data_IF_364794732468
#
_entry.id   IF_364794732468
#
_cell.length_a   1.000
_cell.length_b   1.000
_cell.length_c   1.000
_cell.angle_alpha   90.00
_cell.angle_beta   90.00
_cell.angle_gamma   90.00
#
_symmetry.space_group_name_H-M   'P 1'
#
loop_
_entity.id
_entity.type
_entity.pdbx_description
1 polymer ?
#
# COMPACT_ATOMS: atom_id res chain seq x y z
N UNK A 1 13.73 -8.57 5.57
CA UNK A 1 12.60 -7.52 6.24
C UNK A 1 11.06 -7.72 6.56
N UNK A 2 10.24 -8.52 5.55
CA UNK A 2 9.05 -9.06 6.54
C UNK A 2 8.92 -9.86 7.23
N UNK A 3 9.33 -11.14 7.17
CA UNK A 3 9.98 -11.99 8.56
C UNK A 3 9.96 -11.01 9.69
N UNK A 4 11.19 -10.41 9.82
CA UNK A 4 11.70 -9.49 10.65
C UNK A 4 10.57 -8.35 11.58
N UNK A 5 9.97 -7.50 10.62
CA UNK A 5 8.94 -7.33 11.39
C UNK A 5 7.46 -7.58 11.46
N UNK A 6 6.89 -8.79 10.76
CA UNK A 6 6.25 -9.09 11.37
C UNK A 6 5.92 -10.32 12.84
N UNK A 7 6.91 -11.38 11.82
CA UNK A 7 7.01 -12.22 13.26
C UNK A 7 8.04 -12.39 14.08
N UNK A 8 9.37 -11.60 13.68
CA UNK A 8 9.90 -11.15 15.16
C UNK A 8 9.76 -9.72 15.78
N UNK A 9 9.47 -8.83 15.59
CA UNK A 9 9.23 -7.51 16.00
C UNK A 9 7.55 -7.16 16.37
N UNK A 10 6.15 -8.03 15.48
CA UNK A 10 5.39 -7.56 15.84
C UNK A 10 4.30 -9.15 16.22
N UNK A 11 5.16 -9.81 16.58
CA UNK A 11 4.66 -11.74 16.95
C UNK A 11 3.43 -12.27 16.08
N UNK A 12 3.80 -12.03 14.46
CA UNK A 12 2.25 -12.32 14.57
C UNK A 12 2.55 -13.28 13.60
N UNK A 13 1.44 -14.28 13.54
CA UNK A 13 1.42 -15.68 12.49
C UNK A 13 1.33 -15.12 11.08
N UNK A 14 2.05 -16.03 10.12
CA UNK A 14 2.14 -15.78 9.16
C UNK A 14 2.01 -16.60 8.22
N UNK A 15 0.94 -16.75 7.07
CA UNK A 15 0.61 -18.42 6.36
C UNK A 15 1.90 -18.32 5.19
N UNK A 16 2.69 -17.46 5.30
CA UNK A 16 3.50 -17.73 4.25
C UNK A 16 5.43 -17.98 4.54
N UNK A 17 5.32 -17.35 5.89
CA UNK A 17 6.69 -17.92 6.99
C UNK A 17 7.30 -19.01 6.82
N UNK A 18 8.64 -18.91 6.41
CA UNK A 18 9.47 -20.06 6.59
C UNK A 18 10.75 -19.42 7.62
N UNK A 19 10.20 -20.34 8.63
CA UNK A 19 11.25 -20.39 9.92
C UNK A 19 12.73 -20.27 10.13
N UNK A 20 13.10 -21.13 9.01
CA UNK A 20 14.27 -21.98 8.81
C UNK A 20 15.20 -20.57 8.22
N UNK A 21 14.33 -20.38 7.39
CA UNK A 21 15.18 -19.22 6.37
C UNK A 21 14.95 -17.61 6.70
N UNK A 22 14.27 -17.37 7.82
CA UNK A 22 13.33 -16.17 7.85
C UNK A 22 13.24 -15.75 7.13
N UNK A 23 12.50 -15.61 6.53
CA UNK A 23 11.78 -15.25 4.62
C UNK A 23 10.08 -15.73 5.55
N UNK A 24 9.67 -14.55 4.15
CA UNK A 24 8.35 -14.26 4.12
C UNK A 24 8.31 -14.29 2.76
N UNK A 25 7.62 -15.10 1.60
CA UNK A 25 6.95 -15.30 0.58
C UNK A 25 6.01 -15.76 -0.05
N UNK A 26 5.24 -14.91 -0.72
CA UNK A 26 3.81 -14.80 -0.80
C UNK A 26 3.51 -14.64 -2.26
N UNK A 27 2.47 -15.47 -2.62
CA UNK A 27 2.07 -15.86 -4.29
C UNK A 27 2.46 -14.25 -5.42
N UNK A 28 1.91 -13.28 -4.56
CA UNK A 28 1.77 -11.72 -5.20
C UNK A 28 3.15 -11.32 -5.38
N UNK A 29 4.07 -11.80 -4.54
CA UNK A 29 5.39 -11.05 -4.91
C UNK A 29 6.36 -11.93 -6.30
N UNK A 30 5.43 -12.45 -6.91
CA UNK A 30 6.07 -12.79 -8.23
C UNK A 30 6.03 -11.74 -9.08
N UNK A 31 4.62 -11.00 -9.32
CA UNK A 31 4.26 -10.35 -10.66
C UNK A 31 4.46 -8.61 -9.83
N UNK A 32 4.29 -8.14 -8.34
CA UNK A 32 4.18 -7.04 -8.14
C UNK A 32 5.15 -6.07 -8.25
N UNK A 33 5.23 -5.44 -8.05
CA UNK A 33 6.20 -4.22 -7.79
C UNK A 33 6.80 -4.05 -6.14
N UNK A 34 7.96 -4.23 -6.04
CA UNK A 34 8.34 -4.13 -4.84
C UNK A 34 9.27 -3.61 -4.65
N UNK A 35 9.05 -2.17 -3.67
CA UNK A 35 9.47 -0.77 -3.66
C UNK A 35 10.56 -0.93 -1.49
N UNK A 36 11.91 -0.87 -2.33
CA UNK A 36 12.91 -0.97 -1.16
C UNK A 36 13.31 0.41 -0.67
N UNK A 37 13.15 0.84 0.52
CA UNK A 37 13.97 1.87 0.84
C UNK A 37 15.26 1.56 1.68
N UNK A 38 16.72 2.09 1.86
CA UNK A 38 17.68 1.63 2.10
C UNK A 38 18.66 3.29 2.43
N UNK A 39 18.82 2.60 3.94
CA UNK A 39 20.14 3.88 4.74
C UNK A 39 21.23 3.31 4.21
N UNK A 40 22.01 3.63 3.79
CA UNK A 40 23.50 3.09 3.00
C UNK A 40 22.86 1.71 2.73
N UNK A 41 23.66 0.97 3.36
CA UNK A 41 23.69 -0.79 2.63
C UNK A 41 22.12 -1.22 3.39
N UNK A 42 21.62 -0.48 4.66
CA UNK A 42 20.65 -1.09 5.08
C UNK A 42 19.19 -0.77 4.47
N UNK A 43 18.79 -1.97 4.38
CA UNK A 43 16.85 -2.10 4.18
C UNK A 43 16.89 -1.34 5.53
N UNK A 44 15.76 -0.29 5.47
CA UNK A 44 14.81 -0.03 6.46
C UNK A 44 13.18 -0.02 6.45
N UNK A 45 13.45 0.15 4.99
CA UNK A 45 11.90 0.12 4.44
C UNK A 45 11.37 -0.79 3.33
N UNK A 46 10.24 -1.03 3.58
CA UNK A 46 9.61 -1.95 1.66
C UNK A 46 7.66 -1.07 1.51
N UNK A 47 7.48 -0.96 0.60
CA UNK A 47 6.17 -1.19 0.11
C UNK A 47 5.83 -1.99 -1.19
N UNK A 48 4.72 -2.84 -1.09
CA UNK A 48 4.17 -3.64 -2.60
C UNK A 48 3.09 -3.46 -3.04
N UNK A 49 3.61 -2.82 -4.51
CA UNK A 49 1.73 -2.18 -5.62
C UNK A 49 1.47 -3.38 -6.17
N UNK A 50 0.34 -3.81 -5.98
CA UNK A 50 0.16 -4.79 -7.11
C UNK A 50 -1.34 -4.49 -7.96
N UNK A 51 -1.37 -4.59 -9.11
CA UNK A 51 -2.03 -4.29 -10.22
C UNK A 51 -3.22 -5.31 -10.71
N UNK A 52 -4.30 -5.12 -10.52
CA UNK A 52 -5.51 -5.80 -10.53
C UNK A 52 -5.44 -6.51 -12.12
N UNK A 53 -4.80 -5.77 -13.51
CA UNK A 53 -4.74 -6.07 -14.47
C UNK A 53 -3.28 -7.08 -15.08
N UNK A 54 -2.69 -6.96 -13.90
CA UNK A 54 -1.11 -8.21 -14.02
C UNK A 54 -1.00 -8.85 -12.88
N UNK A 55 -1.14 -9.16 -11.94
CA UNK A 55 -1.18 -9.84 -11.03
C UNK A 55 -2.70 -10.43 -10.40
N UNK A 56 -2.71 -11.59 -10.21
CA UNK A 56 -3.89 -12.87 -9.40
C UNK A 56 -3.59 -12.06 -8.38
N UNK A 57 -4.74 -11.10 -7.41
CA UNK A 57 -5.09 -10.44 -6.71
C UNK A 57 -5.96 -11.42 -5.39
N UNK A 58 -6.12 -12.75 -5.98
CA UNK A 58 -6.67 -13.80 -4.87
C UNK A 58 -8.33 -13.00 -4.29
N UNK A 59 -8.28 -13.24 -3.09
CA UNK A 59 -9.48 -12.64 -3.14
C UNK A 59 -9.93 -11.22 -3.10
N UNK A 60 -8.42 -10.38 -2.78
CA UNK A 60 -8.46 -8.89 -2.60
C UNK A 60 -9.66 -8.18 -2.98
N UNK A 61 -10.00 -8.37 -4.62
CA UNK A 61 -10.97 -7.86 -5.24
C UNK A 61 -12.43 -7.79 -4.82
N UNK A 62 -12.88 -8.61 -3.84
CA UNK A 62 -13.98 -9.07 -3.04
C UNK A 62 -13.48 -8.09 -2.45
N UNK A 63 -12.98 -8.73 -1.39
CA UNK A 63 -12.74 -8.24 -0.15
C UNK A 63 -12.50 -6.79 0.30
N UNK A 64 -11.99 -6.21 -0.87
CA UNK A 64 -12.20 -4.27 -0.74
C UNK A 64 -13.35 -3.74 -1.44
N UNK A 65 -13.88 -4.34 -2.40
CA UNK A 65 -15.38 -4.08 -3.05
C UNK A 65 -14.65 -2.99 -4.29
N UNK A 66 -13.64 -3.77 -4.73
CA UNK A 66 -12.73 -2.91 -5.87
C UNK A 66 -13.49 -2.54 -6.95
N UNK A 67 -14.84 -3.33 -7.41
CA UNK A 67 -15.90 -3.09 -8.21
C UNK A 67 -16.35 -1.83 -8.31
N UNK A 68 -16.84 -1.12 -7.13
CA UNK A 68 -17.26 -0.12 -6.86
C UNK A 68 -16.53 1.13 -7.32
N UNK A 69 -16.04 1.25 -8.07
CA UNK A 69 -14.98 2.26 -8.60
C UNK A 69 -15.58 1.87 -10.47
N UNK A 70 -16.15 0.86 -10.40
CA UNK A 70 -16.78 0.85 -11.80
C UNK A 70 -15.65 0.39 -12.93
N UNK A 71 -15.95 0.94 -14.31
CA UNK A 71 -15.20 0.61 -15.50
C UNK A 71 -13.53 0.77 -15.05
N UNK A 72 -13.51 1.46 -14.00
CA UNK A 72 -11.59 1.31 -13.98
C UNK A 72 -11.11 0.63 -13.55
N UNK A 73 -11.86 -0.68 -13.16
CA UNK A 73 -11.54 -1.83 -12.49
C UNK A 73 -11.70 -2.94 -13.18
N UNK A 74 -10.40 -3.79 -13.72
CA UNK A 74 -9.14 -3.72 -13.19
C UNK A 74 -8.48 -3.21 -14.26
N UNK A 75 -8.49 -2.63 -14.99
CA UNK A 75 -7.53 -1.93 -15.83
C UNK A 75 -6.55 -0.69 -15.39
N UNK A 76 -7.08 -0.36 -14.20
CA UNK A 76 -6.80 0.95 -13.48
C UNK A 76 -6.71 1.56 -12.20
N UNK A 77 -6.65 -0.26 -11.43
CA UNK A 77 -6.64 -0.26 -10.05
C UNK A 77 -5.19 -1.16 -9.39
N UNK A 78 -5.28 -0.49 -8.61
CA UNK A 78 -4.13 -1.64 -7.91
C UNK A 78 -4.17 -1.52 -6.17
N UNK A 79 -3.98 -2.60 -5.53
CA UNK A 79 -3.54 -2.69 -4.37
C UNK A 79 -2.13 -2.18 -3.62
N UNK A 80 -2.15 -1.84 -2.55
CA UNK A 80 -0.59 -1.07 -1.85
C UNK A 80 -0.50 -1.88 0.10
N UNK A 81 0.20 -3.22 -0.53
CA UNK A 81 -0.04 -3.82 0.60
C UNK A 81 1.74 -3.83 1.48
N UNK A 82 2.36 -4.45 2.50
CA UNK A 82 3.41 -4.42 3.13
C UNK A 82 4.30 -3.56 3.22
N UNK A 83 3.34 -1.95 3.54
CA UNK A 83 4.43 -0.70 3.99
C UNK A 83 4.92 -0.60 5.40
N UNK A 84 5.99 -1.51 5.37
CA UNK A 84 6.98 -1.48 6.61
C UNK A 84 8.11 -1.20 6.35
N UNK A 85 8.15 -0.32 7.65
CA UNK A 85 9.49 0.44 8.41
C UNK A 85 10.25 -0.07 9.53
N UNK A 86 11.28 -0.55 9.66
CA UNK A 86 12.06 -0.74 10.44
C UNK A 86 12.01 -0.08 11.82
N UNK A 87 11.68 -0.25 13.42
CA UNK A 87 11.37 0.56 14.34
C UNK A 87 12.35 1.41 14.63
N UNK A 88 13.53 1.75 14.77
CA UNK A 88 13.92 2.69 14.82
C UNK A 88 14.34 3.78 13.73
N UNK A 89 13.49 3.41 12.32
CA UNK A 89 13.50 3.95 11.11
C UNK A 89 12.35 4.69 11.13
N UNK A 90 11.61 4.60 12.33
CA UNK A 90 9.54 5.13 12.22
C UNK A 90 9.28 6.28 11.88
N UNK A 91 10.17 6.97 12.74
CA UNK A 91 10.74 8.65 13.32
C UNK A 91 10.88 9.26 11.66
N UNK A 92 11.55 8.61 11.02
CA UNK A 92 12.05 9.30 9.55
C UNK A 92 11.05 9.78 8.66
N UNK A 93 10.81 10.27 7.58
CA UNK A 93 10.50 10.21 6.80
C UNK A 93 9.96 8.86 5.68
N UNK A 94 10.73 7.55 5.84
CA UNK A 94 10.56 6.40 4.96
C UNK A 94 9.28 6.07 4.70
N UNK A 95 8.43 5.82 5.31
CA UNK A 95 7.11 5.59 5.13
C UNK A 95 6.90 6.93 3.99
N UNK A 96 7.05 7.58 3.88
CA UNK A 96 6.04 8.86 3.36
C UNK A 96 6.83 8.93 1.93
N UNK A 97 8.20 8.27 1.53
CA UNK A 97 8.85 8.67 0.45
C UNK A 97 8.54 7.35 -0.22
N UNK A 98 8.24 5.89 0.59
CA UNK A 98 7.78 4.74 -0.22
C UNK A 98 6.59 5.09 -0.15
N UNK A 99 5.56 5.60 -0.35
CA UNK A 99 4.28 6.50 -0.36
C UNK A 99 4.69 6.99 -1.32
N UNK A 100 4.90 8.07 -1.65
CA UNK A 100 5.57 9.04 -2.92
C UNK A 100 5.80 8.14 -3.84
N UNK A 101 6.93 7.56 -3.86
CA UNK A 101 7.21 6.75 -5.52
C UNK A 101 6.59 5.50 -5.54
N UNK A 102 5.43 4.92 -4.47
CA UNK A 102 4.31 4.40 -5.00
C UNK A 102 3.26 5.08 -5.80
N UNK A 103 3.13 6.18 -5.51
CA UNK A 103 2.02 7.13 -5.63
C UNK A 103 2.53 7.67 -7.33
N UNK A 104 3.77 8.11 -7.43
CA UNK A 104 3.83 8.78 -8.67
C UNK A 104 4.63 7.68 -10.03
N UNK A 105 4.33 6.58 -9.39
CA UNK A 105 4.61 5.18 -10.41
C UNK A 105 3.34 4.86 -10.66
N UNK A 106 2.83 4.42 -9.95
CA UNK A 106 1.27 4.32 -10.17
C UNK A 106 0.60 5.19 -10.98
N UNK A 107 0.37 6.64 -11.03
CA UNK A 107 0.46 7.48 -11.47
C UNK A 107 0.41 7.41 -13.25
N UNK A 108 1.82 7.32 -13.62
CA UNK A 108 2.72 7.05 -14.98
C UNK A 108 2.00 5.42 -15.30
N UNK A 109 1.89 4.87 -14.76
CA UNK A 109 1.54 3.15 -15.27
C UNK A 109 -0.13 3.62 -15.25
N UNK A 110 -1.22 4.62 -15.11
CA UNK A 110 -2.16 4.60 -15.50
C UNK A 110 -3.31 4.16 -14.56
N UNK A 111 -2.35 4.07 -13.07
CA UNK A 111 -3.94 3.60 -11.80
C UNK A 111 -4.47 4.93 -11.77
N UNK A 112 -5.47 4.86 -11.83
CA UNK A 112 -6.55 5.80 -11.39
C UNK A 112 -6.95 5.51 -9.36
N UNK A 113 -7.45 3.91 -9.34
CA UNK A 113 -7.66 3.98 -8.07
C UNK A 113 -6.26 3.23 -7.48
N UNK A 114 -5.79 3.03 -5.86
CA UNK A 114 -5.15 2.49 -5.48
C UNK A 114 -6.31 2.05 -4.06
N UNK A 115 -6.21 0.96 -4.03
CA UNK A 115 -6.71 0.17 -2.40
C UNK A 115 -5.80 -0.36 -0.84
N UNK A 116 -5.93 -0.01 0.12
CA UNK A 116 -5.31 -0.50 1.11
C UNK A 116 -6.36 -1.09 2.32
N UNK A 117 -5.50 -1.74 3.08
CA UNK A 117 -6.40 -1.82 4.17
C UNK A 117 -5.40 -1.48 5.72
N UNK A 118 -5.88 -0.74 6.45
CA UNK A 118 -5.51 -0.02 7.59
C UNK A 118 -5.91 -0.35 8.93
N UNK A 119 -5.34 -0.64 10.03
CA UNK A 119 -5.84 -0.63 11.35
C UNK A 119 -6.17 1.09 11.55
N UNK A 120 -7.14 0.86 12.14
CA UNK A 120 -7.64 2.25 12.59
C UNK A 120 -7.02 3.25 13.12
N UNK A 121 -5.54 2.74 14.22
CA UNK A 121 -5.12 4.01 14.63
C UNK A 121 -4.21 4.24 13.40
N UNK A 122 -3.90 3.63 12.15
CA UNK A 122 -3.01 4.55 11.08
C UNK A 122 -4.07 5.12 10.03
N UNK A 123 -5.54 5.47 10.29
CA UNK A 123 -5.97 5.97 9.53
C UNK A 123 -5.46 7.52 9.24
N UNK A 124 -5.06 8.36 10.16
CA UNK A 124 -5.22 9.69 9.88
C UNK A 124 -3.65 9.75 9.07
N UNK A 125 -2.60 9.10 9.03
CA UNK A 125 -1.67 9.38 8.37
C UNK A 125 -2.13 8.70 6.73
N UNK A 126 -2.69 8.21 6.28
CA UNK A 126 -3.50 7.54 5.32
C UNK A 126 -4.65 8.97 4.53
N UNK A 127 -5.26 9.08 5.36
CA UNK A 127 -6.45 10.50 4.52
C UNK A 127 -5.08 11.73 4.80
N UNK A 128 -3.89 12.08 5.47
CA UNK A 128 -2.93 13.02 4.96
C UNK A 128 -2.82 12.81 3.48
N UNK A 129 -2.53 11.66 3.09
CA UNK A 129 -2.30 11.01 1.56
C UNK A 129 -3.05 11.22 0.72
N UNK A 130 -3.95 11.58 1.13
CA UNK A 130 -5.19 11.81 0.48
C UNK A 130 -6.41 10.58 0.45
N UNK A 131 -6.14 9.54 0.91
CA UNK A 131 -6.94 8.47 0.83
C UNK A 131 -8.42 8.68 1.21
N UNK A 132 -9.67 8.11 1.73
CA UNK A 132 -11.02 8.35 1.86
C UNK A 132 -11.32 6.72 2.48
N UNK A 133 -11.80 6.34 3.62
CA UNK A 133 -12.55 4.71 4.14
C UNK A 133 -13.65 4.94 2.76
N UNK A 134 -13.50 3.39 2.34
CA UNK A 134 -13.93 3.04 1.40
C UNK A 134 -15.14 1.87 1.56
N UNK A 135 -14.38 0.81 2.62
CA UNK A 135 -15.24 -0.07 3.72
C UNK A 135 -15.05 0.33 5.07
N UNK A 136 -16.21 0.95 5.96
CA UNK A 136 -15.49 1.21 7.17
C UNK A 136 -15.35 0.16 8.33
N UNK A 137 -15.33 -1.42 7.98
CA UNK A 137 -15.56 -2.31 8.36
C UNK A 137 -15.53 -3.93 7.74
N UNK A 138 -13.78 -3.89 7.85
CA UNK A 138 -14.03 -5.28 7.36
C UNK A 138 -12.81 -5.92 8.44
N UNK A 139 -13.45 -7.78 8.40
CA UNK A 139 -12.72 -8.52 9.26
C UNK A 139 -11.83 -9.57 8.06
N UNK A 140 -10.89 -9.40 8.21
CA UNK A 140 -9.50 -9.59 7.20
C UNK A 140 -9.08 -10.77 7.98
N UNK A 141 -9.04 -12.31 7.81
CA UNK A 141 -8.61 -13.51 7.89
C UNK A 141 -7.35 -13.82 8.91
N UNK A 142 -6.55 -12.84 8.50
CA UNK A 142 -4.85 -12.95 8.98
C UNK A 142 -4.86 -11.44 9.82
N UNK A 143 -5.44 -10.42 9.69
CA UNK A 143 -5.33 -8.96 10.22
C UNK A 143 -6.66 -8.93 11.30
N UNK A 144 -7.32 -9.65 11.56
CA UNK A 144 -8.35 -8.71 12.26
C UNK A 144 -9.45 -8.18 11.95
N UNK A 145 -9.77 -6.96 12.63
CA UNK A 145 -10.51 -6.26 11.94
C UNK A 145 -9.90 -5.12 11.29
N UNK A 146 -9.55 -4.64 10.43
CA UNK A 146 -9.28 -3.74 9.58
C UNK A 146 -10.41 -2.65 9.11
N UNK A 147 -10.21 -1.13 8.33
CA UNK A 147 -10.63 -0.23 7.28
C UNK A 147 -10.30 -0.69 6.17
N UNK A 148 -11.03 -0.61 5.38
CA UNK A 148 -10.40 -0.37 3.46
C UNK A 148 -10.36 0.87 3.38
N UNK A 149 -9.36 1.40 2.67
CA UNK A 149 -9.13 2.80 2.11
C UNK A 149 -9.13 2.62 0.86
N UNK A 150 -9.75 3.99 0.13
CA UNK A 150 -9.19 4.18 -1.40
C UNK A 150 -8.52 5.49 -1.33
N UNK A 151 -7.82 5.29 -2.47
CA UNK A 151 -7.29 6.84 -3.42
C UNK A 151 -7.46 6.75 -4.42
N UNK A 152 -8.03 8.09 -4.95
CA UNK A 152 -8.50 8.43 -6.32
C UNK A 152 -6.84 9.13 -6.56
N UNK A 153 -6.05 9.04 -7.94
CA UNK A 153 -4.68 9.56 -7.52
C UNK A 153 -4.86 10.65 -8.47
N UNK A 154 -5.71 11.19 -9.10
CA UNK A 154 -6.42 12.43 -9.72
C UNK A 154 -7.35 13.38 -8.72
N UNK A 155 -7.65 12.86 -7.85
CA UNK A 155 -8.21 14.14 -6.65
C UNK A 155 -7.82 15.02 -6.38
N UNK A 156 -7.12 16.40 -7.12
CA UNK A 156 -6.21 16.90 -6.83
C UNK A 156 -7.16 18.27 -5.94
N UNK A 157 -8.29 18.51 -5.87
CA UNK A 157 -9.25 18.87 -5.25
C UNK A 157 -8.66 18.19 -3.44
N UNK A 158 -8.97 17.11 -3.36
CA UNK A 158 -8.61 16.42 -2.27
C UNK A 158 -7.39 16.79 -1.40
N UNK A 159 -6.60 16.20 -2.43
CA UNK A 159 -5.24 16.67 -2.14
C UNK A 159 -4.99 18.29 -1.73
N UNK A 160 -5.29 19.09 -2.52
CA UNK A 160 -5.65 20.54 -1.64
C UNK A 160 -5.90 20.41 -0.21
N UNK A 161 -7.40 20.30 -0.28
CA UNK A 161 -8.13 20.09 1.11
C UNK A 161 -6.99 19.66 2.41
N UNK A 162 -6.66 18.25 1.71
CA UNK A 162 -5.96 17.71 2.92
C UNK A 162 -4.35 17.88 3.38
N UNK A 163 -3.49 18.82 2.23
CA UNK A 163 -2.14 18.85 2.39
C UNK A 163 -1.86 17.97 1.85
N UNK A 164 -2.11 17.20 0.99
CA UNK A 164 -1.56 15.96 0.71
C UNK A 164 0.19 16.23 0.00
N UNK A 165 1.05 15.41 0.67
CA UNK A 165 2.05 15.18 -0.24
C UNK A 165 2.25 15.02 -1.84
N UNK A 166 0.77 13.84 -1.91
CA UNK A 166 0.62 14.01 -3.54
C UNK A 166 0.38 15.33 -4.33
N UNK A 167 -0.04 16.42 -3.73
CA UNK A 167 -0.16 17.42 -4.71
C UNK A 167 0.79 17.89 -5.86
N UNK A 168 1.72 17.93 -5.30
CA UNK A 168 2.92 18.41 -6.40
C UNK A 168 3.10 17.49 -7.35
N UNK A 169 3.30 16.11 -6.72
CA UNK A 169 2.97 15.29 -7.72
C UNK A 169 2.38 14.60 -8.60
N UNK A 170 0.74 14.86 -8.89
CA UNK A 170 -0.02 15.21 -9.41
C UNK A 170 -0.10 16.50 -10.29
N UNK A 171 0.86 17.21 -10.86
CA UNK A 171 1.19 18.14 -11.73
C UNK A 171 2.07 17.83 -13.16
N UNK A 172 2.03 16.90 -13.01
CA UNK A 172 3.01 16.81 -14.06
C UNK A 172 2.09 16.52 -15.05
N UNK A 173 1.37 17.39 -16.12
CA UNK A 173 1.81 17.16 -17.61
C UNK A 173 2.84 16.27 -18.06
N UNK A 174 2.09 15.38 -18.39
CA UNK A 174 3.31 14.75 -19.33
C UNK A 174 3.99 15.38 -20.73
N UNK A 175 5.27 15.41 -20.06
CA UNK A 175 6.15 15.98 -21.11
C UNK A 175 7.14 14.39 -21.81
#
# INVERSE_FOLDING_TARGET
MRYRVYVEELGRTQRHADHDRKTIEEPLDRDCMLWAAYDGDQLVGTVRSSYAWRCDLGDYPELYQMARVGRDHPRHTSITTKLLVLRDHRLMSVARALALATYRRGLADGVRHDFIDVYPARIPFFEHLGYRVHVPELQHPEYGRVVVMSLDLHDREHFGRVGSPFLDLSSSDAA
#
